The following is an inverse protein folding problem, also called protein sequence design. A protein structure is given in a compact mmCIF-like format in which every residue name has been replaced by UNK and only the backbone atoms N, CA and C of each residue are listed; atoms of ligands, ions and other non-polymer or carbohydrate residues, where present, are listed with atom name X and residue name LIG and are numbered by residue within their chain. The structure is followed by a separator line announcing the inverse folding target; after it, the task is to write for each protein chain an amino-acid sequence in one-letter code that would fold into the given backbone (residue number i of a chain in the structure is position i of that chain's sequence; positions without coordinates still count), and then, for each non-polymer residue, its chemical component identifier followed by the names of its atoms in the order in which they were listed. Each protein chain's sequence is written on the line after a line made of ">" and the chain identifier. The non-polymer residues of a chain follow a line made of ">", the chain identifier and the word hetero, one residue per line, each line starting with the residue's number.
data_IF_066759088866
#
_entry.id   IF_066759088866
#
_cell.length_a   1.000
_cell.length_b   1.000
_cell.length_c   1.000
_cell.angle_alpha   90.00
_cell.angle_beta   90.00
_cell.angle_gamma   90.00
#
_symmetry.space_group_name_H-M   'P 1'
#
loop_
_entity.id
_entity.type
_entity.pdbx_description
1 polymer ?
#
# COMPACT_ATOMS: atom_id res chain seq x y z
N UNK A 1 -21.06 23.35 16.22
CA UNK A 1 -21.93 22.60 15.06
C UNK A 1 -21.17 22.72 14.08
N UNK A 2 -20.15 21.33 14.60
CA UNK A 2 -19.30 21.25 13.91
C UNK A 2 -19.96 20.53 12.27
N UNK A 3 -19.64 20.86 11.18
CA UNK A 3 -20.04 20.78 9.64
C UNK A 3 -19.28 19.39 9.46
N UNK A 4 -19.79 18.25 9.97
CA UNK A 4 -19.71 16.76 9.10
C UNK A 4 -19.30 17.29 7.68
N UNK A 5 -17.40 17.01 7.51
CA UNK A 5 -17.36 16.97 5.70
C UNK A 5 -17.98 15.73 5.09
N UNK A 6 -19.18 15.53 4.71
CA UNK A 6 -19.50 13.85 4.22
C UNK A 6 -18.44 14.22 2.75
N UNK A 7 -17.99 12.81 2.65
CA UNK A 7 -17.17 12.49 1.64
C UNK A 7 -18.43 11.59 0.24
N UNK A 8 -18.73 12.09 -0.65
CA UNK A 8 -19.78 12.53 -1.49
C UNK A 8 -18.96 11.06 -2.84
N UNK A 9 -19.42 9.90 -2.34
CA UNK A 9 -19.63 9.26 -3.49
C UNK A 9 -19.72 9.59 -5.11
N UNK A 10 -19.12 8.73 -5.91
CA UNK A 10 -19.39 9.50 -7.42
C UNK A 10 -20.96 8.91 -7.58
N UNK A 11 -21.42 8.28 -6.82
CA UNK A 11 -23.08 7.89 -7.09
C UNK A 11 -23.52 7.50 -5.44
N UNK A 12 -23.89 8.28 -5.12
CA UNK A 12 -25.12 8.24 -3.87
C UNK A 12 -26.39 8.01 -4.00
N UNK A 13 -26.67 6.56 -3.45
CA UNK A 13 -28.16 6.45 -3.82
C UNK A 13 -28.08 4.97 -2.96
N UNK A 14 -29.74 4.07 -3.05
CA UNK A 14 -29.73 3.41 -2.24
C UNK A 14 -29.51 2.09 -3.28
N UNK A 15 -29.44 0.86 -2.34
CA UNK A 15 -29.07 -0.70 -2.79
C UNK A 15 -30.15 -0.35 -3.58
N UNK A 16 -29.54 -1.15 -5.13
CA UNK A 16 -30.57 -1.60 -6.36
C UNK A 16 -30.25 -3.16 -6.95
N UNK A 17 -30.09 -3.59 -8.28
CA UNK A 17 -29.63 -4.33 -8.74
C UNK A 17 -28.11 -4.38 -8.96
N UNK A 18 -27.14 -2.97 -8.57
CA UNK A 18 -26.08 -2.50 -9.06
C UNK A 18 -25.52 -2.34 -7.70
N UNK A 19 -25.64 -3.31 -6.49
CA UNK A 19 -25.04 -3.50 -5.38
C UNK A 19 -23.57 -3.89 -5.53
N UNK A 20 -23.16 -4.40 -6.39
CA UNK A 20 -21.07 -5.48 -6.79
C UNK A 20 -21.15 -3.15 -7.60
N UNK A 21 -21.49 -2.80 -8.31
CA UNK A 21 -20.54 -1.42 -8.73
C UNK A 21 -20.46 -0.54 -7.52
N UNK A 22 -21.71 -0.07 -6.68
CA UNK A 22 -21.80 0.58 -5.57
C UNK A 22 -20.77 0.18 -4.52
N UNK A 23 -20.58 -1.24 -4.38
CA UNK A 23 -19.41 -1.39 -3.60
C UNK A 23 -18.05 -1.07 -4.04
N UNK A 24 -17.70 -1.36 -5.39
CA UNK A 24 -16.55 -0.81 -5.69
C UNK A 24 -16.19 0.63 -5.49
N UNK A 25 -17.34 1.59 -5.85
CA UNK A 25 -17.40 2.71 -5.77
C UNK A 25 -16.77 3.25 -4.34
N UNK A 26 -17.71 2.36 -3.21
CA UNK A 26 -17.13 2.87 -1.60
C UNK A 26 -15.83 2.55 -1.30
N UNK A 27 -15.39 1.42 -2.12
CA UNK A 27 -14.07 1.19 -1.79
C UNK A 27 -13.49 1.81 -2.64
N UNK A 28 -13.06 2.24 -4.18
CA UNK A 28 -12.34 3.20 -4.54
C UNK A 28 -12.42 4.47 -3.75
N UNK A 29 -13.33 5.12 -3.52
CA UNK A 29 -13.56 6.13 -2.57
C UNK A 29 -12.75 6.40 -1.27
N UNK A 30 -12.79 4.96 -0.32
CA UNK A 30 -12.55 5.14 0.68
C UNK A 30 -10.78 4.92 1.00
N UNK A 31 -10.07 4.17 -0.69
CA UNK A 31 -9.01 3.87 -0.83
C UNK A 31 -7.99 5.15 -1.01
N UNK A 32 -9.20 5.72 -2.00
CA UNK A 32 -8.41 6.87 -2.40
C UNK A 32 -8.30 8.47 -1.49
N UNK A 33 -9.14 8.45 -0.11
CA UNK A 33 -8.85 9.14 0.48
C UNK A 33 -8.36 9.11 1.42
N UNK A 34 -7.56 7.87 2.04
CA UNK A 34 -7.13 7.44 2.56
C UNK A 34 -5.63 7.77 2.20
N UNK A 35 -5.26 7.29 1.02
CA UNK A 35 -3.88 7.23 -0.35
C UNK A 35 -3.59 8.82 -0.15
N UNK A 36 -4.65 9.37 -0.45
CA UNK A 36 -4.30 11.13 -0.49
C UNK A 36 -3.70 11.88 1.02
N UNK A 37 -4.28 11.21 2.22
CA UNK A 37 -4.07 11.89 3.43
C UNK A 37 -3.13 11.28 3.75
N UNK A 38 -2.32 10.07 3.38
CA UNK A 38 -1.36 9.59 3.95
C UNK A 38 -0.05 10.24 3.51
N UNK A 39 -0.13 10.29 1.60
CA UNK A 39 0.66 10.94 0.61
C UNK A 39 0.84 12.43 1.26
N UNK A 40 0.18 13.14 1.37
CA UNK A 40 -0.20 14.08 2.43
C UNK A 40 0.93 14.46 3.43
N UNK A 41 0.48 13.71 4.68
CA UNK A 41 1.07 13.33 5.58
C UNK A 41 3.13 12.98 5.90
N UNK A 42 2.87 12.02 5.07
CA UNK A 42 4.61 11.48 4.00
C UNK A 42 5.17 12.86 4.03
N UNK A 43 4.82 13.33 2.85
CA UNK A 43 5.20 14.88 2.34
C UNK A 43 5.19 15.78 3.71
N UNK A 44 4.68 16.06 4.53
CA UNK A 44 4.84 16.95 5.12
C UNK A 44 5.41 17.31 6.16
N UNK A 45 5.27 15.61 6.95
CA UNK A 45 5.90 15.52 7.72
C UNK A 45 7.66 15.45 7.97
N UNK A 46 7.64 13.87 7.05
CA UNK A 46 8.85 13.24 6.76
C UNK A 46 9.75 13.87 5.33
N UNK A 47 9.34 14.46 4.62
CA UNK A 47 9.70 14.65 2.52
C UNK A 47 10.13 13.94 2.31
N UNK A 48 8.88 12.55 2.78
CA UNK A 48 9.15 11.28 2.03
C UNK A 48 7.45 10.87 0.71
N UNK A 49 7.96 9.91 -0.08
CA UNK A 49 6.69 9.80 -0.70
C UNK A 49 6.21 8.54 -0.26
N UNK A 50 4.47 8.62 -0.44
CA UNK A 50 3.91 6.99 -0.09
C UNK A 50 4.86 5.92 -0.67
N UNK A 51 5.01 5.81 -2.45
CA UNK A 51 5.98 4.52 -2.94
C UNK A 51 7.22 4.54 -2.08
N UNK A 52 7.97 5.64 -1.70
CA UNK A 52 9.04 5.16 -1.01
C UNK A 52 8.59 4.22 0.49
N UNK A 53 7.72 4.73 1.21
CA UNK A 53 7.85 3.92 2.31
C UNK A 53 6.53 2.45 2.42
N UNK A 54 6.04 2.59 1.04
CA UNK A 54 5.67 1.12 0.65
C UNK A 54 6.77 0.28 0.11
N UNK A 55 7.45 0.53 -0.55
CA UNK A 55 8.84 -0.06 -0.93
C UNK A 55 9.64 -0.56 0.03
N UNK A 56 10.17 0.23 1.03
CA UNK A 56 10.64 0.08 2.26
C UNK A 56 9.73 -0.72 3.62
N UNK A 57 8.37 -0.95 3.59
CA UNK A 57 7.85 -1.66 4.51
C UNK A 57 7.60 -3.01 3.64
N UNK A 58 7.72 -3.04 2.40
CA UNK A 58 8.12 -4.55 1.27
C UNK A 58 9.13 -5.08 1.54
N UNK A 59 10.39 -4.45 1.64
CA UNK A 59 11.71 -4.52 2.29
C UNK A 59 11.82 -4.96 3.41
N UNK A 60 11.41 -4.68 4.31
CA UNK A 60 11.27 -4.90 6.14
C UNK A 60 10.86 -6.37 6.10
N UNK A 61 9.30 -6.34 5.66
CA UNK A 61 8.83 -8.12 5.63
C UNK A 61 10.11 -9.12 5.15
N UNK A 62 11.13 -8.61 4.44
CA UNK A 62 11.80 -9.97 3.47
C UNK A 62 13.00 -9.23 3.67
N UNK A 63 13.74 -9.44 4.76
CA UNK A 63 14.83 -8.89 5.27
C UNK A 63 15.76 -9.58 4.19
N UNK A 64 15.70 -11.16 3.52
CA UNK A 64 16.25 -11.94 2.64
C UNK A 64 16.98 -11.04 1.30
N UNK A 65 15.61 -9.74 1.28
CA UNK A 65 15.85 -9.13 0.35
C UNK A 65 14.87 -9.53 -1.01
N UNK A 66 14.52 -8.63 -2.17
CA UNK A 66 13.28 -9.02 -3.40
C UNK A 66 14.00 -8.21 -4.02
N UNK A 67 14.24 -8.76 -5.53
CA UNK A 67 14.14 -8.58 -7.03
C UNK A 67 13.27 -7.71 -6.99
N UNK A 68 13.53 -6.67 -7.98
CA UNK A 68 12.48 -5.88 -8.59
C UNK A 68 11.09 -6.53 -9.08
N UNK A 69 11.39 -7.51 -9.86
CA UNK A 69 10.12 -8.44 -10.14
C UNK A 69 9.23 -8.61 -9.09
N UNK A 70 9.73 -9.24 -8.13
CA UNK A 70 8.65 -9.47 -6.74
C UNK A 70 8.41 -8.43 -6.16
N UNK A 71 9.14 -6.99 -5.87
CA UNK A 71 8.63 -5.94 -5.40
C UNK A 71 7.84 -4.87 -6.25
N UNK A 72 7.63 -5.20 -7.36
CA UNK A 72 6.56 -4.93 -8.48
C UNK A 72 5.59 -5.32 -8.24
N UNK A 73 5.31 -6.68 -8.45
CA UNK A 73 4.36 -7.88 -7.95
C UNK A 73 3.57 -8.14 -6.41
N UNK A 74 4.32 -7.31 -5.39
CA UNK A 74 3.88 -7.34 -3.97
C UNK A 74 3.13 -5.91 -4.19
N UNK A 75 3.54 -4.65 -4.22
CA UNK A 75 3.25 -3.18 -4.46
C UNK A 75 2.54 -3.10 -5.24
N UNK A 76 1.89 -4.09 -6.40
CA UNK A 76 0.43 -4.05 -7.68
C UNK A 76 0.95 -2.82 -8.36
N UNK A 77 2.07 -2.62 -8.82
CA UNK A 77 2.61 -1.28 -9.56
C UNK A 77 3.79 -2.10 -11.14
N UNK A 78 4.31 -1.16 -11.66
CA UNK A 78 4.67 -1.63 -12.85
C UNK A 78 6.59 -1.26 -11.91
N UNK A 79 6.94 -2.23 -13.05
CA UNK A 79 8.53 -2.62 -12.69
C UNK A 79 9.31 -1.08 -12.93
N UNK A 80 9.07 0.02 -13.54
CA UNK A 80 9.59 0.99 -14.21
C UNK A 80 9.22 1.81 -12.77
N UNK A 81 8.46 2.07 -12.32
CA UNK A 81 8.15 2.74 -10.89
C UNK A 81 8.84 2.55 -10.39
N UNK A 82 8.61 0.67 -9.56
CA UNK A 82 9.75 0.72 -8.57
C UNK A 82 10.93 0.36 -8.73
N UNK A 83 11.87 0.61 -9.35
CA UNK A 83 12.99 0.84 -10.24
C UNK A 83 13.34 2.36 -9.68
N UNK A 84 12.71 3.13 -10.18
CA UNK A 84 12.92 4.70 -9.96
C UNK A 84 12.84 4.84 -8.76
N UNK A 85 12.38 4.35 -7.62
CA UNK A 85 12.20 4.62 -5.82
C UNK A 85 12.67 3.53 -5.22
N UNK A 86 13.37 2.75 -5.55
CA UNK A 86 15.05 2.13 -5.41
C UNK A 86 15.97 2.62 -5.31
N UNK A 87 15.60 3.17 -7.04
CA UNK A 87 17.13 4.26 -6.89
C UNK A 87 17.65 5.48 -6.52
N UNK A 88 16.19 5.90 -6.05
CA UNK A 88 15.83 6.91 -4.96
C UNK A 88 16.19 6.95 -3.67
N UNK A 89 15.85 6.06 -2.95
CA UNK A 89 16.45 5.17 -1.99
C UNK A 89 17.64 4.38 -1.67
N UNK A 90 18.79 4.12 -2.62
CA UNK A 90 19.83 3.55 -2.91
C UNK A 90 20.93 5.08 -2.63
N UNK A 91 20.54 6.00 -3.56
CA UNK A 91 21.35 7.14 -3.44
C UNK A 91 20.90 7.85 -2.02
N UNK A 92 19.58 7.45 -1.29
CA UNK A 92 19.66 8.35 0.25
C UNK A 92 20.27 7.26 1.27
N UNK A 93 21.09 5.74 0.91
CA UNK A 93 21.63 5.31 1.47
C UNK A 93 20.93 3.75 2.52
N UNK A 94 19.48 4.03 2.15
CA UNK A 94 18.09 3.43 2.70
C UNK A 94 18.17 2.10 2.48
N UNK A 95 18.93 1.65 1.01
CA UNK A 95 18.49 0.64 0.16
C UNK A 95 19.72 0.03 0.05
N UNK A 96 20.48 -1.21 -0.54
CA UNK A 96 21.66 -1.70 -0.82
C UNK A 96 21.31 -2.79 -1.79
N UNK A 97 21.82 -3.03 -2.71
CA UNK A 97 21.87 -3.33 -4.02
C UNK A 97 23.36 -4.56 -3.79
N UNK A 98 22.55 -5.82 -4.42
CA UNK A 98 23.45 -7.45 -4.64
C UNK A 98 23.12 -7.98 -5.60
N UNK A 99 23.55 -8.40 -6.51
CA UNK A 99 23.71 -9.38 -7.12
C UNK A 99 22.96 -10.89 -6.71
N UNK A 100 22.16 -11.48 -7.22
CA UNK A 100 21.37 -12.43 -6.65
C UNK A 100 22.27 -14.17 -6.68
N UNK A 101 22.35 -14.41 -5.74
CA UNK A 101 22.79 -15.98 -5.66
C UNK A 101 23.21 -17.02 -6.58
N UNK A 102 21.52 -16.84 -6.96
CA UNK A 102 21.31 -17.86 -7.66
C UNK A 102 20.72 -17.48 -9.34
N UNK A 103 20.79 -16.20 -9.62
CA UNK A 103 20.56 -15.23 -11.02
C UNK A 103 21.75 -14.21 -11.23
N UNK A 104 22.70 -14.38 -11.29
CA UNK A 104 23.39 -13.10 -11.84
C UNK A 104 23.09 -12.41 -12.31
N UNK A 105 22.01 -12.33 -13.04
CA UNK A 105 20.77 -11.44 -13.92
C UNK A 105 20.67 -10.49 -13.22
N UNK A 106 19.81 -10.91 -12.04
CA UNK A 106 18.98 -10.11 -11.09
C UNK A 106 19.64 -9.61 -10.02
N UNK A 107 19.61 -8.40 -9.43
CA UNK A 107 19.67 -7.82 -8.22
C UNK A 107 18.43 -7.67 -7.71
N UNK A 108 19.30 -7.96 -5.90
CA UNK A 108 18.51 -7.99 -4.73
C UNK A 108 18.35 -6.65 -4.25
N UNK A 109 17.30 -5.93 -3.91
CA UNK A 109 17.10 -4.81 -2.96
C UNK A 109 17.05 -5.11 -1.28
N UNK A 110 17.58 -4.44 -0.67
CA UNK A 110 17.61 -4.80 1.02
C UNK A 110 17.13 -3.62 1.14
N UNK A 111 16.96 -3.68 2.69
CA UNK A 111 17.27 -2.16 3.31
C UNK A 111 18.41 -2.50 4.56
N UNK A 112 19.06 -1.49 4.57
CA UNK A 112 20.13 -0.73 5.65
C UNK A 112 19.87 -0.74 6.59
N UNK A 113 20.70 -0.88 7.67
CA UNK A 113 20.45 -0.49 9.38
C UNK A 113 19.89 0.54 9.38
N UNK A 114 20.37 2.09 8.67
CA UNK A 114 20.00 2.97 8.58
C UNK A 114 18.13 3.20 8.03
N UNK A 115 18.18 2.27 6.96
CA UNK A 115 17.05 2.37 6.15
C UNK A 115 15.84 1.49 6.81
N UNK A 116 16.35 0.52 8.00
CA UNK A 116 15.62 0.20 8.74
C UNK A 116 15.40 0.92 9.80
N UNK A 117 16.29 2.13 10.58
CA UNK A 117 16.03 3.11 11.84
C UNK A 117 14.55 4.08 11.28
N UNK A 118 15.59 4.27 9.90
CA UNK A 118 14.05 5.14 9.56
C UNK A 118 13.12 4.50 8.98
N UNK A 119 12.50 3.60 8.56
CA UNK A 119 11.25 2.83 8.51
C UNK A 119 10.88 2.47 9.98
N UNK A 120 11.36 2.43 10.80
CA UNK A 120 10.89 2.03 11.85
C UNK A 120 9.83 2.98 12.51
N UNK A 121 10.69 4.60 12.45
CA UNK A 121 9.82 5.63 12.81
C UNK A 121 8.29 5.71 11.60
N UNK A 122 9.03 5.73 10.51
CA UNK A 122 7.63 5.89 9.37
C UNK A 122 6.48 4.97 9.80
N UNK A 123 7.13 3.90 9.89
CA UNK A 123 6.17 2.62 10.60
C UNK A 123 4.92 3.16 11.78
N UNK A 124 5.67 3.24 12.93
CA UNK A 124 4.19 4.07 13.60
C UNK A 124 3.75 4.82 13.75
N UNK A 125 4.40 6.35 13.03
CA UNK A 125 3.55 7.31 12.27
C UNK A 125 2.56 6.83 11.18
N UNK A 126 2.66 5.83 10.26
CA UNK A 126 1.72 5.37 9.39
C UNK A 126 0.84 4.70 10.68
N UNK A 127 1.22 3.55 11.22
CA UNK A 127 -0.02 2.62 12.40
C UNK A 127 -0.56 3.48 12.53
N UNK A 128 -0.01 4.93 13.76
CA UNK A 128 -1.23 6.18 14.31
C UNK A 128 -1.95 6.60 13.59
N UNK A 129 -1.80 7.10 12.39
CA UNK A 129 -2.22 7.77 10.92
C UNK A 129 -3.73 7.04 10.62
N UNK A 130 -3.89 5.57 10.69
CA UNK A 130 -4.72 4.73 9.86
C UNK A 130 -5.65 4.26 11.12
N UNK A 131 -5.13 4.39 12.23
CA UNK A 131 -6.06 4.06 13.73
C UNK A 131 -6.50 5.43 13.99
N UNK A 132 -5.89 6.72 14.00
CA UNK A 132 -7.07 7.67 13.29
C UNK A 132 -8.17 8.69 12.41
N UNK A 133 -7.51 7.44 11.51
CA UNK A 133 -8.57 7.47 9.77
C UNK A 133 -9.65 6.24 10.37
N UNK A 134 -9.75 5.53 11.26
CA UNK A 134 -10.86 4.65 11.25
C UNK A 134 -11.08 4.27 12.89
N UNK A 135 -10.94 5.71 13.60
CA UNK A 135 -11.59 5.46 15.02
C UNK A 135 -13.03 5.88 14.94
N UNK A 136 -13.49 6.38 13.92
CA UNK A 136 -14.71 6.25 13.61
C UNK A 136 -15.81 4.71 13.41
N UNK A 137 -14.91 3.67 13.36
CA UNK A 137 -15.37 2.53 12.68
C UNK A 137 -15.09 1.56 14.10
N UNK A 138 -16.19 0.67 14.80
CA UNK A 138 -16.00 0.28 16.07
C UNK A 138 -14.98 -1.39 15.59
N UNK A 139 -14.34 -1.45 16.48
CA UNK A 139 -13.51 -3.36 16.66
C UNK A 139 -13.76 -4.09 15.60
N UNK A 140 -15.22 -4.34 16.19
CA UNK A 140 -15.84 -5.20 15.97
C UNK A 140 -16.49 -5.24 14.26
N UNK A 141 -16.92 -4.44 13.89
CA UNK A 141 -16.98 -3.57 12.36
C UNK A 141 -15.75 -3.65 11.32
N UNK A 142 -14.43 -3.34 11.68
CA UNK A 142 -13.37 -3.29 11.32
C UNK A 142 -12.73 -4.58 11.33
N UNK A 143 -13.43 -5.69 12.51
CA UNK A 143 -13.03 -7.08 12.25
C UNK A 143 -13.87 -7.95 10.77
N UNK A 144 -14.83 -7.59 11.20
CA UNK A 144 -15.96 -7.67 10.00
C UNK A 144 -15.74 -7.36 8.57
N UNK A 145 -15.00 -6.10 8.19
CA UNK A 145 -14.44 -5.79 7.26
C UNK A 145 -13.48 -6.24 6.47
N UNK A 146 -12.50 -6.73 7.37
CA UNK A 146 -11.28 -7.25 7.22
C UNK A 146 -11.44 -8.95 6.71
N UNK A 147 -12.26 -9.13 7.48
CA UNK A 147 -12.77 -10.69 6.83
C UNK A 147 -13.32 -10.94 5.46
N UNK A 148 -14.32 -9.73 5.35
CA UNK A 148 -15.02 -9.37 4.06
C UNK A 148 -14.33 -9.21 2.86
N UNK A 149 -13.03 -8.47 3.20
CA UNK A 149 -12.12 -8.03 2.03
C UNK A 149 -11.45 -9.17 2.35
N UNK A 150 -11.23 -9.85 2.88
CA UNK A 150 -10.51 -11.45 2.51
C UNK A 150 -11.00 -12.07 1.37
N UNK A 151 -12.37 -12.35 1.89
CA UNK A 151 -13.35 -13.32 0.68
C UNK A 151 -13.17 -12.00 -0.57
N UNK A 152 -13.24 -11.27 -0.43
CA UNK A 152 -13.22 -10.39 -1.88
C UNK A 152 -11.61 -10.92 -2.63
N UNK A 153 -10.83 -10.69 -1.74
CA UNK A 153 -9.22 -10.95 -2.17
C UNK A 153 -9.13 -12.40 -3.11
N UNK A 154 -9.82 -13.49 -2.10
CA UNK A 154 -9.58 -14.56 -2.61
C UNK A 154 -10.85 -14.84 -3.76
N UNK A 155 -11.56 -14.15 -4.03
CA UNK A 155 -12.61 -14.14 -5.27
C UNK A 155 -11.79 -13.87 -6.50
N UNK A 156 -11.14 -12.71 -6.38
CA UNK A 156 -10.69 -12.04 -7.26
C UNK A 156 -9.34 -12.57 -7.77
N UNK A 157 -8.99 -13.44 -6.95
CA UNK A 157 -7.27 -14.41 -7.27
C UNK A 157 -7.74 -15.84 -7.74
N UNK A 158 -9.13 -16.13 -8.18
CA UNK A 158 -9.78 -16.88 -8.36
C UNK A 158 -9.62 -17.07 -10.06
N UNK A 159 -10.50 -15.32 -10.52
CA UNK A 159 -10.54 -15.19 -11.59
C UNK A 159 -10.04 -14.96 -13.01
N UNK A 160 -8.57 -14.27 -12.20
CA UNK A 160 -7.40 -14.66 -12.60
C UNK A 160 -6.51 -15.89 -13.12
N UNK A 161 -7.39 -16.91 -13.67
CA UNK A 161 -7.14 -17.98 -14.16
C UNK A 161 -7.89 -17.85 -15.03
N UNK A 162 -8.65 -17.16 -15.95
CA UNK A 162 -9.54 -16.79 -17.37
C UNK A 162 -8.99 -16.06 -18.46
N UNK A 163 -7.88 -15.09 -18.38
CA UNK A 163 -6.91 -14.48 -19.11
C UNK A 163 -5.53 -15.02 -18.96
N UNK A 164 -5.66 -15.87 -20.01
CA UNK A 164 -4.62 -16.46 -21.49
C UNK A 164 -5.25 -15.91 -22.53
N UNK A 165 -4.77 -15.33 -23.31
CA UNK A 165 -5.22 -15.76 -25.09
C UNK A 165 -4.03 -16.77 -25.48
#
# INVERSE_FOLDING_TARGET
>A
MSSETMIREKHDGALDDRTSVRLWLRLLTCTTVIEKRLKRRFADQYGITLPRFDVMAALDRHPEGMTMGQLSQALLVSSGNVTGVVQALLREGYVSMAASPTDGRASIARLTEAGRDCFTGLAESHHEWIEAMLAGVPREERVAMYDLLGVLKTSLAADTGEEQP
#
